data_IF_977358327997
#
_entry.id   IF_977358327997
#
_cell.length_a   1.000
_cell.length_b   1.000
_cell.length_c   1.000
_cell.angle_alpha   90.00
_cell.angle_beta   90.00
_cell.angle_gamma   90.00
#
_symmetry.space_group_name_H-M   'P 1'
#
loop_
_entity.id
_entity.type
_entity.pdbx_description
1 polymer ?
#
# COMPACT_ATOMS: atom_id res chain seq x y z
N UNK A 1 -23.07 5.54 9.80
CA UNK A 1 -22.31 4.60 9.47
C UNK A 1 -20.55 5.50 9.01
N UNK A 2 -21.16 6.85 8.41
CA UNK A 2 -19.31 6.96 7.92
C UNK A 2 -18.81 7.76 8.80
N UNK A 3 -18.93 8.46 10.19
CA UNK A 3 -18.19 8.44 11.48
C UNK A 3 -17.07 7.85 11.76
N UNK A 4 -16.91 6.36 11.72
CA UNK A 4 -15.90 6.01 12.08
C UNK A 4 -14.57 5.97 11.30
N UNK A 5 -14.83 5.61 9.89
CA UNK A 5 -14.07 6.39 8.86
C UNK A 5 -13.45 7.88 8.82
N UNK A 6 -14.53 8.66 9.05
CA UNK A 6 -13.78 10.17 9.26
C UNK A 6 -12.76 10.08 10.49
N UNK A 7 -13.08 9.78 11.30
CA UNK A 7 -12.67 9.58 12.67
C UNK A 7 -11.02 9.19 12.28
N UNK A 8 -10.99 8.08 11.92
CA UNK A 8 -9.59 7.24 11.39
C UNK A 8 -8.76 7.81 10.38
N UNK A 9 -9.73 8.66 9.25
CA UNK A 9 -8.66 9.64 8.66
C UNK A 9 -8.17 10.70 9.20
N UNK A 10 -8.70 11.19 10.11
CA UNK A 10 -8.59 12.61 11.18
C UNK A 10 -7.43 12.32 11.87
N UNK A 11 -7.50 11.13 12.20
CA UNK A 11 -6.33 10.90 13.85
C UNK A 11 -5.12 10.55 12.63
N UNK A 12 -5.00 9.49 11.68
CA UNK A 12 -3.67 9.32 10.90
C UNK A 12 -3.25 10.80 9.99
N UNK A 13 -4.47 12.15 9.81
CA UNK A 13 -3.90 13.11 9.30
C UNK A 13 -3.01 13.39 10.26
N UNK A 14 -3.40 13.74 11.94
CA UNK A 14 -2.86 14.25 12.76
C UNK A 14 -1.32 13.59 13.32
N UNK A 15 -1.68 12.31 12.86
CA UNK A 15 -0.18 11.22 12.98
C UNK A 15 0.82 11.51 12.26
N UNK A 16 0.41 11.76 11.14
CA UNK A 16 1.60 12.25 9.82
C UNK A 16 1.59 13.61 9.80
N UNK A 17 1.48 14.66 10.64
CA UNK A 17 1.35 16.19 11.12
C UNK A 17 2.69 15.91 12.04
N UNK A 18 2.24 15.43 13.26
CA UNK A 18 2.90 15.27 14.22
C UNK A 18 4.73 14.74 14.09
N UNK A 19 4.38 13.42 12.90
CA UNK A 19 5.84 13.06 12.73
C UNK A 19 6.18 13.90 11.92
N UNK A 20 5.82 14.54 10.94
CA UNK A 20 6.45 15.51 9.84
C UNK A 20 7.45 16.52 10.96
N UNK A 21 6.37 17.38 11.84
CA UNK A 21 6.97 18.34 12.82
C UNK A 21 7.72 18.09 13.49
N UNK A 22 7.65 16.36 13.97
CA UNK A 22 9.10 16.32 15.21
C UNK A 22 10.09 15.39 14.13
N UNK A 23 10.30 15.49 13.05
CA UNK A 23 10.97 15.15 12.34
C UNK A 23 12.59 16.03 12.05
N UNK A 24 13.71 15.85 12.85
CA UNK A 24 15.24 16.34 12.42
C UNK A 24 15.24 16.58 11.38
N UNK A 25 14.95 15.55 11.00
CA UNK A 25 15.68 15.33 8.96
C UNK A 25 14.89 16.57 7.98
N UNK A 26 13.48 16.25 8.11
CA UNK A 26 12.77 17.44 7.77
C UNK A 26 13.22 18.85 7.91
N UNK A 27 13.23 18.93 9.41
CA UNK A 27 13.83 20.76 9.78
C UNK A 27 15.13 21.05 9.33
N UNK A 28 16.03 20.06 9.00
CA UNK A 28 17.27 20.29 8.68
C UNK A 28 17.40 20.39 7.07
N UNK A 29 16.35 20.00 6.41
CA UNK A 29 16.21 20.35 4.73
C UNK A 29 16.03 21.41 5.05
N UNK A 30 14.66 21.24 5.17
CA UNK A 30 14.22 23.14 5.21
C UNK A 30 15.34 24.25 6.08
N UNK A 31 15.47 23.98 6.98
CA UNK A 31 16.82 24.85 7.71
C UNK A 31 17.61 25.21 6.45
N UNK A 32 18.44 24.24 5.57
CA UNK A 32 19.45 24.37 4.09
C UNK A 32 18.49 25.24 3.31
N UNK A 33 17.09 25.13 2.93
CA UNK A 33 16.81 25.75 2.06
C UNK A 33 16.51 27.25 2.41
N UNK A 34 16.12 27.36 3.52
CA UNK A 34 16.26 28.32 4.00
C UNK A 34 17.18 29.53 4.24
N UNK A 35 18.58 28.69 4.99
CA UNK A 35 19.77 29.50 4.80
C UNK A 35 20.08 29.95 2.95
N UNK A 36 19.77 29.05 1.94
CA UNK A 36 19.76 29.48 0.53
C UNK A 36 19.41 30.57 0.32
N UNK A 37 18.72 31.19 0.75
CA UNK A 37 18.01 32.81 0.57
C UNK A 37 16.13 32.07 0.86
N UNK A 38 15.54 31.20 0.30
CA UNK A 38 14.22 30.62 0.01
C UNK A 38 13.02 30.68 1.39
N UNK A 39 12.10 30.94 1.05
CA UNK A 39 11.00 30.77 1.79
C UNK A 39 10.09 29.43 1.64
N UNK A 40 10.30 28.77 2.78
CA UNK A 40 9.51 26.91 2.72
C UNK A 40 8.11 27.22 3.06
N UNK A 41 6.99 27.01 2.55
CA UNK A 41 5.75 26.39 3.13
C UNK A 41 5.56 24.97 2.12
N UNK A 42 5.10 24.09 3.28
CA UNK A 42 4.98 22.82 2.77
C UNK A 42 3.57 22.54 2.50
N UNK A 43 2.98 21.74 1.72
CA UNK A 43 1.79 20.99 1.43
C UNK A 43 1.98 19.68 1.32
N UNK A 44 1.40 18.96 2.23
CA UNK A 44 1.01 17.26 1.86
C UNK A 44 0.12 16.57 1.30
N UNK A 45 -0.25 16.70 0.09
CA UNK A 45 -1.10 15.53 -0.57
C UNK A 45 -1.13 14.40 -0.36
N UNK A 46 -1.47 13.38 0.38
CA UNK A 46 -1.66 11.78 0.67
C UNK A 46 -3.21 11.40 0.33
N UNK A 47 -3.44 10.30 -0.88
CA UNK A 47 -4.84 9.57 -0.99
C UNK A 47 -4.77 8.62 -0.32
N UNK A 48 -5.13 8.20 0.73
CA UNK A 48 -5.55 6.95 1.01
C UNK A 48 -7.03 6.15 1.15
N UNK A 49 -6.68 5.06 0.42
CA UNK A 49 -7.87 3.90 -0.17
C UNK A 49 -8.04 3.60 1.03
N UNK A 50 -9.27 2.98 1.78
CA UNK A 50 -9.43 1.90 2.45
C UNK A 50 -10.63 1.01 1.87
N UNK A 51 -9.86 -0.55 1.99
CA UNK A 51 -10.82 -1.68 2.07
C UNK A 51 -11.57 -2.06 3.22
N UNK A 52 -13.08 -2.11 3.42
CA UNK A 52 -13.75 -2.99 4.44
C UNK A 52 -13.78 -4.54 4.36
N UNK A 53 -12.66 -4.76 5.48
CA UNK A 53 -12.77 -6.36 5.39
C UNK A 53 -14.06 -7.19 6.19
N UNK A 54 -15.29 -7.21 5.40
CA UNK A 54 -16.18 -7.82 6.03
C UNK A 54 -15.90 -9.41 7.10
N UNK A 55 -16.07 -9.03 8.09
CA UNK A 55 -15.68 -10.04 9.46
C UNK A 55 -16.84 -11.41 9.41
N UNK A 56 -17.85 -11.34 8.38
CA UNK A 56 -18.61 -12.77 7.64
C UNK A 56 -17.71 -13.46 6.87
N UNK A 57 -16.62 -12.96 6.28
CA UNK A 57 -16.01 -14.34 5.40
C UNK A 57 -15.30 -15.12 6.53
N UNK A 58 -16.06 -15.83 7.26
CA UNK A 58 -15.81 -17.27 7.71
C UNK A 58 -15.17 -18.20 6.85
N UNK A 59 -14.53 -18.99 6.58
CA UNK A 59 -14.37 -20.60 6.53
C UNK A 59 -14.13 -20.89 4.84
N UNK A 60 -12.95 -20.19 4.31
CA UNK A 60 -12.79 -21.11 3.39
C UNK A 60 -11.13 -20.51 2.67
N UNK A 61 -10.49 -21.23 3.59
CA UNK A 61 -8.63 -21.51 3.45
C UNK A 61 -7.92 -22.14 4.84
N UNK A 62 -8.45 -23.63 4.87
CA UNK A 62 -8.23 -24.83 5.68
C UNK A 62 -7.58 -25.60 4.34
N UNK A 63 -6.72 -25.61 3.88
CA UNK A 63 -5.83 -26.60 3.06
C UNK A 63 -4.70 -26.20 2.68
N UNK A 64 -3.68 -26.43 2.81
CA UNK A 64 -2.22 -27.04 2.33
C UNK A 64 -1.49 -25.80 2.46
N UNK A 65 -0.12 -26.12 3.25
CA UNK A 65 0.86 -27.14 2.74
C UNK A 65 1.85 -26.12 3.66
N UNK A 66 2.87 -27.85 4.30
CA UNK A 66 4.01 -27.78 4.60
C UNK A 66 5.16 -26.63 4.64
N UNK A 67 5.76 -27.19 6.49
CA UNK A 67 7.11 -26.82 6.26
C UNK A 67 8.43 -27.92 6.10
N UNK A 68 8.73 -28.34 5.71
CA UNK A 68 9.84 -28.88 5.29
C UNK A 68 10.73 -28.59 5.07
N UNK A 69 11.80 -28.32 5.76
CA UNK A 69 13.40 -27.13 5.73
C UNK A 69 14.10 -27.90 4.62
N UNK A 70 14.79 -27.11 4.13
CA UNK A 70 16.30 -27.34 3.54
C UNK A 70 16.89 -25.77 2.37
N UNK A 71 18.08 -25.44 2.91
CA UNK A 71 18.26 -24.24 2.32
C UNK A 71 19.33 -23.83 1.20
N UNK A 72 19.12 -23.55 -0.30
CA UNK A 72 19.42 -23.11 -1.14
C UNK A 72 19.37 -21.45 -1.34
N UNK A 73 20.78 -21.31 -1.79
CA UNK A 73 20.97 -19.96 -2.31
C UNK A 73 20.35 -19.43 -4.30
N UNK A 74 20.55 -17.93 -4.03
CA UNK A 74 19.69 -17.28 -4.56
C UNK A 74 19.63 -17.05 -6.31
N UNK A 75 18.93 -17.64 -7.85
CA UNK A 75 18.82 -17.65 -8.66
C UNK A 75 17.73 -16.53 -9.24
N UNK A 76 17.98 -15.12 -9.88
CA UNK A 76 17.20 -14.51 -10.64
C UNK A 76 16.81 -15.32 -11.45
N UNK A 77 15.59 -16.01 -11.67
CA UNK A 77 14.78 -15.56 -12.88
C UNK A 77 13.45 -15.59 -12.82
N UNK A 78 12.88 -15.11 -13.05
CA UNK A 78 11.44 -14.29 -13.24
C UNK A 78 10.42 -14.98 -13.69
N UNK A 79 10.62 -16.27 -13.07
CA UNK A 79 9.22 -17.56 -13.34
C UNK A 79 8.30 -16.76 -13.00
N UNK A 80 7.44 -16.37 -14.18
CA UNK A 80 6.06 -16.04 -14.00
C UNK A 80 5.13 -17.43 -14.02
N UNK A 81 5.05 -17.82 -13.04
CA UNK A 81 3.61 -18.51 -12.91
C UNK A 81 3.24 -19.40 -11.34
N UNK A 82 3.48 -18.53 -10.41
CA UNK A 82 2.54 -18.77 -9.29
C UNK A 82 0.78 -18.92 -9.41
N UNK A 83 0.07 -19.93 -10.00
CA UNK A 83 -1.09 -19.44 -10.62
C UNK A 83 -1.91 -18.02 -9.42
N UNK A 84 -1.59 -17.11 -10.24
CA UNK A 84 -2.41 -15.90 -9.62
C UNK A 84 -4.06 -16.31 -9.78
N UNK A 85 -4.57 -16.72 -8.35
CA UNK A 85 -5.98 -16.39 -8.88
C UNK A 85 -6.40 -15.33 -8.86
N UNK A 86 -6.69 -14.48 -10.01
CA UNK A 86 -7.66 -13.53 -9.73
C UNK A 86 -9.05 -13.45 -9.30
N UNK A 87 -9.22 -12.48 -8.03
CA UNK A 87 -10.38 -12.36 -7.79
C UNK A 87 -11.19 -11.44 -8.42
N UNK A 88 -12.72 -11.80 -8.59
CA UNK A 88 -13.54 -10.00 -9.65
C UNK A 88 -13.60 -9.27 -8.70
N UNK A 89 -12.53 -8.75 -8.02
CA UNK A 89 -12.68 -7.64 -7.24
C UNK A 89 -10.90 -7.01 -7.98
N UNK A 90 -9.97 -7.93 -8.57
CA UNK A 90 -8.96 -7.45 -9.18
C UNK A 90 -9.17 -7.30 -10.49
N UNK A 91 -10.03 -8.27 -11.55
CA UNK A 91 -10.57 -8.05 -12.33
C UNK A 91 -10.95 -6.29 -12.82
N UNK A 92 -11.72 -6.10 -11.88
CA UNK A 92 -12.26 -4.54 -11.78
C UNK A 92 -11.23 -3.37 -11.52
N UNK A 93 -10.55 -3.48 -10.41
CA UNK A 93 -9.13 -2.50 -10.32
C UNK A 93 -8.19 -3.01 -12.17
N UNK A 94 -7.98 -3.37 -12.52
CA UNK A 94 -7.32 -3.61 -13.55
C UNK A 94 -7.97 -3.20 -14.93
N UNK A 95 -9.41 -3.22 -15.34
CA UNK A 95 -10.10 -2.93 -16.25
C UNK A 95 -10.10 -1.12 -15.24
N UNK A 96 -9.73 -0.69 -14.58
CA UNK A 96 -10.15 0.96 -14.15
C UNK A 96 -8.61 1.18 -13.96
N UNK A 97 -7.35 0.88 -14.53
CA UNK A 97 -6.17 0.50 -15.14
C UNK A 97 -6.09 0.84 -16.36
N UNK A 98 -7.23 0.18 -17.48
CA UNK A 98 -6.75 0.00 -18.43
C UNK A 98 -5.54 -1.04 -18.59
N UNK A 99 -5.45 -1.54 -17.76
CA UNK A 99 -4.70 -3.40 -18.14
C UNK A 99 -5.48 -4.22 -18.46
N UNK A 100 -5.78 -4.54 -19.79
CA UNK A 100 -6.13 -6.17 -20.46
C UNK A 100 -6.10 -7.38 -19.43
N UNK A 101 -6.24 -7.73 -19.00
CA UNK A 101 -6.01 -9.28 -18.67
C UNK A 101 -6.67 -10.03 -19.97
N UNK A 102 -6.01 -10.21 -21.15
CA UNK A 102 -6.45 -10.83 -22.34
C UNK A 102 -5.55 -12.32 -21.07
N UNK A 103 -7.01 -13.20 -20.94
CA UNK A 103 -6.47 -14.58 -21.16
C UNK A 103 -6.34 -14.88 -22.74
N UNK A 104 -5.59 -14.74 -23.37
CA UNK A 104 -5.15 -15.18 -24.81
C UNK A 104 -4.10 -15.64 -24.95
N UNK A 105 -3.81 -16.80 -24.38
CA UNK A 105 -2.97 -17.81 -25.13
C UNK A 105 -2.35 -18.93 -23.79
N UNK A 106 -3.11 -19.87 -23.93
CA UNK A 106 -3.37 -21.31 -24.42
C UNK A 106 -4.34 -22.47 -23.63
#
# INVERSE_FOLDING_TARGET
MEEPLKHLMQELGNAINDSLSESDRIAEAIGEIKRAGYDVFLVLEATIGFNRRDENAEDEDEDQTEVTEEPKEPKRTFEATGKIKFTSQDHRFLRALKIAVDEENR
#
